data_IF_784795093559
#
_entry.id   IF_784795093559
#
_cell.length_a   1.000
_cell.length_b   1.000
_cell.length_c   1.000
_cell.angle_alpha   90.00
_cell.angle_beta   90.00
_cell.angle_gamma   90.00
#
_symmetry.space_group_name_H-M   'P 1'
#
loop_
_entity.id
_entity.type
_entity.pdbx_description
1 polymer ?
#
# COMPACT_ATOMS: atom_id res chain seq x y z
N UNK A 1 5.17 -7.68 37.67
CA UNK A 1 5.90 -9.27 37.88
C UNK A 1 6.47 -9.65 36.49
N UNK A 2 7.84 -9.66 36.94
CA UNK A 2 9.27 -10.38 35.90
C UNK A 2 8.55 -11.69 35.64
N UNK A 3 7.52 -11.81 34.77
CA UNK A 3 7.51 -13.33 33.88
C UNK A 3 8.50 -13.59 33.48
N UNK A 4 9.88 -14.47 33.49
CA UNK A 4 10.85 -14.98 32.88
C UNK A 4 10.05 -15.75 31.46
N UNK A 5 10.44 -15.07 30.29
CA UNK A 5 9.45 -15.59 28.97
C UNK A 5 9.71 -16.93 29.03
N UNK A 6 8.40 -18.01 28.57
CA UNK A 6 8.48 -18.72 28.84
C UNK A 6 8.98 -20.05 27.26
N UNK A 7 9.10 -18.55 26.48
CA UNK A 7 10.34 -19.31 24.81
C UNK A 7 10.50 -18.21 24.47
N UNK A 8 11.58 -18.88 24.07
CA UNK A 8 12.42 -17.82 22.96
C UNK A 8 12.73 -18.23 21.67
N UNK A 9 12.75 -17.68 20.38
CA UNK A 9 12.89 -18.36 19.14
C UNK A 9 14.17 -17.62 18.90
N UNK A 10 15.01 -17.89 18.02
CA UNK A 10 15.99 -17.28 17.68
C UNK A 10 16.04 -17.61 16.42
N UNK A 11 16.27 -15.91 15.38
CA UNK A 11 16.64 -15.81 13.81
C UNK A 11 18.25 -15.53 13.74
N UNK A 12 18.20 -15.03 12.38
CA UNK A 12 19.48 -14.50 11.92
C UNK A 12 18.86 -12.79 11.55
N UNK A 13 17.90 -12.34 11.33
CA UNK A 13 17.44 -11.65 10.64
C UNK A 13 16.32 -11.84 10.77
N UNK A 14 15.07 -10.80 11.70
CA UNK A 14 13.96 -10.89 11.85
C UNK A 14 12.94 -9.47 10.86
N UNK A 15 12.20 -9.75 10.02
CA UNK A 15 11.15 -8.75 9.63
C UNK A 15 10.26 -9.01 9.95
N UNK A 16 9.65 -7.67 10.58
CA UNK A 16 8.38 -7.20 10.98
C UNK A 16 7.28 -6.56 9.99
N UNK A 17 6.69 -6.85 9.50
CA UNK A 17 5.42 -6.78 8.61
C UNK A 17 5.64 -7.86 7.18
N UNK A 18 4.75 -7.82 6.87
CA UNK A 18 4.72 -9.01 5.59
C UNK A 18 4.24 -8.11 4.30
N UNK A 19 4.06 -7.15 4.15
CA UNK A 19 3.97 -6.19 3.19
C UNK A 19 4.73 -5.73 2.00
N UNK A 20 4.96 -5.26 1.06
CA UNK A 20 5.86 -5.17 -0.15
C UNK A 20 7.12 -5.51 0.46
N UNK A 21 8.02 -4.11 1.11
CA UNK A 21 8.88 -4.39 1.56
C UNK A 21 9.65 -5.34 2.26
N UNK A 22 8.69 -5.53 2.95
CA UNK A 22 9.12 -6.82 4.35
C UNK A 22 9.33 -8.21 3.31
N UNK A 23 8.55 -8.27 2.13
CA UNK A 23 8.90 -9.73 1.29
C UNK A 23 9.77 -9.24 0.39
N UNK A 24 10.41 -8.40 0.26
CA UNK A 24 11.67 -8.24 -0.38
C UNK A 24 12.66 -8.54 0.31
N UNK A 25 12.40 -8.15 1.42
CA UNK A 25 13.26 -7.92 2.31
C UNK A 25 13.97 -9.41 2.95
N UNK A 26 12.74 -9.85 3.41
CA UNK A 26 12.76 -11.48 3.71
C UNK A 26 13.43 -12.43 2.54
N UNK A 27 12.72 -11.90 1.26
CA UNK A 27 13.20 -13.13 0.57
C UNK A 27 15.04 -12.40 0.33
N UNK A 28 15.36 -11.33 0.23
CA UNK A 28 16.42 -11.39 0.03
C UNK A 28 17.61 -11.71 0.88
N UNK A 29 17.03 -11.49 2.63
CA UNK A 29 17.93 -12.03 3.45
C UNK A 29 17.78 -13.91 3.48
N UNK A 30 16.55 -14.37 3.27
CA UNK A 30 16.77 -15.95 3.07
C UNK A 30 17.49 -16.54 2.15
N UNK A 31 17.80 -15.72 0.41
CA UNK A 31 18.15 -16.15 -0.69
C UNK A 31 19.73 -16.29 -0.10
N UNK A 32 20.16 -15.01 0.57
CA UNK A 32 21.72 -15.00 1.25
C UNK A 32 22.03 -16.34 1.91
N UNK A 33 20.79 -17.01 2.32
CA UNK A 33 21.66 -18.03 3.68
C UNK A 33 21.16 -18.12 5.08
N UNK A 34 20.32 -16.82 5.32
CA UNK A 34 20.12 -16.27 6.36
C UNK A 34 19.13 -17.25 7.02
N UNK A 35 18.74 -17.38 8.12
CA UNK A 35 17.40 -17.97 8.83
C UNK A 35 16.99 -16.43 9.38
N UNK A 36 15.63 -16.31 8.63
CA UNK A 36 15.17 -15.13 8.41
C UNK A 36 13.82 -15.95 8.99
N UNK A 37 13.44 -14.95 9.85
CA UNK A 37 11.48 -14.84 10.61
C UNK A 37 10.93 -13.51 10.18
N UNK A 38 10.13 -13.70 9.53
CA UNK A 38 9.02 -13.04 9.12
C UNK A 38 7.48 -12.70 9.88
N UNK A 39 7.27 -11.95 10.99
CA UNK A 39 6.19 -11.16 11.44
C UNK A 39 5.14 -10.69 11.13
N UNK A 40 3.99 -10.76 11.15
CA UNK A 40 3.35 -10.32 10.69
C UNK A 40 1.42 -10.11 11.54
N UNK A 41 0.99 -9.57 11.40
CA UNK A 41 -0.08 -9.44 12.78
C UNK A 41 -1.76 -10.39 11.52
N UNK A 42 -1.77 -10.57 10.50
CA UNK A 42 -2.36 -11.38 9.70
C UNK A 42 -1.53 -12.04 8.58
N UNK A 43 -2.08 -13.31 8.59
CA UNK A 43 -0.81 -14.17 7.39
C UNK A 43 -1.57 -14.27 6.16
N UNK A 44 -2.90 -14.08 6.27
CA UNK A 44 -4.06 -14.27 4.75
C UNK A 44 -4.14 -12.67 4.63
N UNK A 45 -3.05 -11.66 4.63
CA UNK A 45 -2.52 -10.53 4.23
C UNK A 45 -1.29 -9.77 3.31
N UNK A 46 -0.37 -11.31 3.56
CA UNK A 46 1.20 -11.15 3.16
C UNK A 46 0.76 -11.15 1.43
N UNK A 47 1.30 -10.09 1.30
CA UNK A 47 1.49 -9.44 -0.06
C UNK A 47 0.41 -8.48 -0.45
N UNK A 48 -1.28 -7.98 0.29
CA UNK A 48 -1.88 -7.41 0.20
C UNK A 48 -1.92 -5.89 -0.68
N UNK A 49 -2.29 -5.38 -1.79
CA UNK A 49 -2.32 -4.64 -2.48
C UNK A 49 -3.77 -3.51 -1.65
N UNK A 50 -2.92 -2.72 -0.90
CA UNK A 50 -4.42 -1.97 -0.08
C UNK A 50 -4.17 -1.30 -0.65
N UNK A 51 -4.02 -0.42 -1.72
CA UNK A 51 -4.25 0.91 -2.28
C UNK A 51 -4.86 0.27 -4.09
N UNK A 52 -4.10 0.71 -5.21
CA UNK A 52 -4.35 0.69 -6.31
C UNK A 52 -3.96 -0.74 -7.03
N UNK A 53 -4.82 -1.07 -7.78
CA UNK A 53 -4.53 -2.83 -7.95
C UNK A 53 -3.33 -2.59 -9.45
N UNK A 54 -2.33 -2.05 -9.06
CA UNK A 54 -1.11 -1.66 -10.17
C UNK A 54 0.37 -2.08 -9.74
N UNK A 55 1.17 -2.45 -10.37
CA UNK A 55 2.09 -2.44 -10.37
C UNK A 55 3.00 -1.33 -11.64
N UNK A 56 4.30 -0.69 -11.38
CA UNK A 56 4.89 0.27 -12.15
C UNK A 56 3.96 1.36 -12.38
N UNK A 57 4.11 2.10 -13.40
CA UNK A 57 3.73 3.14 -13.97
C UNK A 57 5.15 3.72 -13.82
N UNK A 58 4.72 5.57 -14.23
CA UNK A 58 6.20 6.40 -13.95
C UNK A 58 6.92 6.35 -13.06
N UNK A 59 8.78 5.95 -13.25
CA UNK A 59 9.40 6.15 -11.94
C UNK A 59 9.24 4.67 -11.53
N UNK A 60 7.97 3.89 -10.81
CA UNK A 60 7.90 3.05 -10.44
C UNK A 60 8.02 1.90 -11.34
N UNK A 61 7.87 1.89 -12.58
CA UNK A 61 8.18 0.12 -13.70
C UNK A 61 10.18 0.20 -13.31
N UNK A 62 10.55 1.36 -13.20
CA UNK A 62 12.19 1.15 -13.34
C UNK A 62 12.57 0.59 -11.97
N UNK A 63 12.03 0.88 -11.48
CA UNK A 63 12.23 0.25 -9.74
C UNK A 63 11.78 -0.95 -9.84
N UNK A 64 10.41 -1.53 -10.20
CA UNK A 64 10.69 -2.92 -10.06
C UNK A 64 11.20 -3.18 -11.27
N UNK A 65 12.00 -2.80 -11.92
CA UNK A 65 12.71 -3.97 -13.03
C UNK A 65 13.93 -3.89 -11.94
N UNK A 66 14.57 -2.58 -11.66
CA UNK A 66 15.94 -2.67 -10.93
C UNK A 66 15.59 -3.93 -9.42
N UNK A 67 14.32 -3.97 -8.97
CA UNK A 67 14.45 -5.13 -8.13
C UNK A 67 14.37 -6.33 -8.57
N UNK A 68 13.49 -6.47 -9.64
CA UNK A 68 13.86 -7.97 -10.15
C UNK A 68 15.31 -8.18 -11.04
N UNK A 69 16.26 -7.44 -11.31
CA UNK A 69 17.17 -7.37 -11.94
C UNK A 69 18.45 -7.87 -10.09
N UNK A 70 18.27 -7.38 -9.28
CA UNK A 70 18.85 -7.90 -8.07
C UNK A 70 18.13 -8.97 -7.70
N UNK A 71 17.47 -10.03 -8.29
CA UNK A 71 16.42 -11.01 -7.61
C UNK A 71 15.52 -10.92 -6.95
N UNK A 72 14.93 -9.22 -6.64
CA UNK A 72 13.72 -9.55 -6.21
C UNK A 72 12.54 -10.52 -6.55
N UNK A 73 11.40 -10.45 -6.10
CA UNK A 73 10.20 -11.38 -6.70
C UNK A 73 9.27 -10.12 -7.10
N UNK A 74 8.88 -8.83 -6.86
CA UNK A 74 7.60 -7.86 -7.27
C UNK A 74 8.03 -8.21 -8.62
N UNK A 75 9.03 -8.13 -10.04
CA UNK A 75 8.49 -8.75 -10.99
C UNK A 75 7.64 -9.69 -11.29
N UNK A 76 8.32 -10.73 -10.83
CA UNK A 76 7.71 -12.22 -10.71
C UNK A 76 6.14 -11.94 -10.82
N UNK A 77 5.82 -11.45 -9.92
CA UNK A 77 4.67 -11.45 -8.75
C UNK A 77 3.15 -10.49 -9.75
N UNK A 78 3.79 -9.02 -10.51
CA UNK A 78 2.79 -8.49 -11.39
C UNK A 78 2.92 -9.27 -12.28
N UNK A 79 3.76 -9.63 -12.97
CA UNK A 79 3.84 -10.53 -14.60
C UNK A 79 3.36 -12.00 -14.51
N UNK A 80 3.32 -12.69 -13.04
CA UNK A 80 2.41 -13.75 -12.78
C UNK A 80 0.84 -13.63 -12.93
N UNK A 81 0.24 -12.01 -12.17
CA UNK A 81 -1.00 -11.89 -11.95
C UNK A 81 -1.71 -10.93 -12.62
N UNK A 82 -0.94 -10.50 -13.68
CA UNK A 82 -1.84 -9.63 -14.61
C UNK A 82 -3.10 -9.37 -15.28
N UNK A 83 -3.59 -8.39 -14.48
CA UNK A 83 -5.01 -8.34 -15.76
C UNK A 83 -4.82 -7.38 -16.90
N UNK A 84 -3.86 -6.74 -16.97
CA UNK A 84 -3.54 -5.56 -17.96
C UNK A 84 -2.28 -4.90 -17.78
N UNK A 85 -1.48 -5.25 -19.25
CA UNK A 85 -0.09 -4.42 -19.24
C UNK A 85 -0.31 -3.40 -20.40
N UNK A 86 0.55 -2.47 -19.73
CA UNK A 86 0.26 -0.71 -20.43
C UNK A 86 1.40 -0.18 -20.64
N UNK A 87 2.30 0.21 -21.65
CA UNK A 87 3.55 0.90 -21.88
C UNK A 87 3.26 2.32 -22.05
N UNK A 88 3.56 3.20 -21.05
CA UNK A 88 3.40 4.63 -20.79
C UNK A 88 4.37 5.42 -21.46
N UNK A 89 3.88 7.02 -22.25
CA UNK A 89 4.74 7.43 -23.10
C UNK A 89 5.27 6.58 -24.23
N UNK A 90 4.61 5.88 -24.69
CA UNK A 90 5.35 5.01 -26.07
C UNK A 90 5.65 5.83 -27.07
N UNK A 91 5.20 6.87 -27.36
CA UNK A 91 5.10 7.65 -28.68
C UNK A 91 6.38 8.87 -28.09
N UNK A 92 6.88 8.55 -27.00
CA UNK A 92 8.10 9.15 -25.94
C UNK A 92 9.32 8.27 -26.57
N UNK A 93 10.29 8.77 -26.32
CA UNK A 93 11.77 8.62 -26.59
C UNK A 93 11.83 7.18 -25.39
N UNK A 94 12.26 5.89 -25.59
CA UNK A 94 12.86 4.97 -24.90
C UNK A 94 13.42 5.18 -23.11
N UNK A 95 14.02 6.34 -22.83
CA UNK A 95 14.28 6.89 -21.93
C UNK A 95 13.26 7.05 -20.68
N UNK A 96 11.79 7.84 -20.86
CA UNK A 96 10.74 7.98 -20.29
C UNK A 96 9.28 6.99 -20.64
N UNK A 97 10.10 6.09 -21.16
CA UNK A 97 9.28 4.87 -21.19
C UNK A 97 8.63 3.73 -19.66
N UNK A 98 7.28 3.66 -19.64
CA UNK A 98 7.20 3.16 -18.13
C UNK A 98 5.95 1.81 -18.39
N UNK A 99 6.18 0.73 -18.02
CA UNK A 99 5.74 -0.18 -18.03
C UNK A 99 4.46 0.00 -16.63
N UNK A 100 2.91 -0.42 -16.60
CA UNK A 100 2.06 -0.61 -15.82
C UNK A 100 1.87 -2.17 -16.14
N UNK A 101 1.41 -2.78 -14.95
CA UNK A 101 0.44 -4.17 -15.02
C UNK A 101 -0.88 -3.38 -14.24
N UNK A 102 -1.93 -3.62 -14.56
CA UNK A 102 -2.63 -3.59 -13.53
C UNK A 102 -2.83 -5.61 -13.23
N UNK A 103 -3.21 -5.67 -11.56
CA UNK A 103 -2.83 -6.65 -11.24
C UNK A 103 -4.26 -7.23 -10.20
N UNK A 104 -4.39 -8.67 -10.46
CA UNK A 104 -5.18 -9.31 -9.97
C UNK A 104 -4.75 -9.08 -8.45
N UNK A 105 -5.63 -8.35 -7.35
CA UNK A 105 -5.17 -8.25 -6.08
C UNK A 105 -5.00 -9.60 -5.05
N UNK A 106 -6.27 -10.37 -5.52
CA UNK A 106 -6.79 -11.64 -4.74
C UNK A 106 -5.22 -12.51 -4.82
N UNK A 107 -4.93 -12.77 -6.51
CA UNK A 107 -4.25 -13.67 -7.09
C UNK A 107 -2.47 -12.94 -6.37
N UNK A 108 -2.30 -11.87 -6.83
CA UNK A 108 -0.90 -11.32 -6.71
C UNK A 108 -0.80 -11.63 -4.85
N UNK A 109 -1.89 -11.33 -3.99
CA UNK A 109 -1.61 -11.87 -2.84
C UNK A 109 -1.51 -13.52 -2.43
N UNK A 110 -2.19 -14.05 -3.46
CA UNK A 110 -1.97 -15.54 -3.23
C UNK A 110 -0.27 -15.71 -3.65
N UNK A 111 -0.46 -15.52 -4.91
CA UNK A 111 1.43 -15.45 -5.35
C UNK A 111 2.51 -15.42 -4.43
N UNK A 112 2.48 -13.79 -4.19
CA UNK A 112 3.29 -13.51 -2.93
C UNK A 112 3.78 -13.96 -1.64
N UNK A 113 2.55 -14.94 -1.30
CA UNK A 113 2.09 -15.52 -0.14
C UNK A 113 2.84 -17.40 -0.33
N UNK A 114 2.75 -17.58 -1.79
CA UNK A 114 2.96 -18.85 -2.16
C UNK A 114 4.60 -18.94 -2.12
N UNK A 115 5.26 -17.67 -2.47
CA UNK A 115 6.59 -17.73 -3.30
C UNK A 115 7.37 -17.69 -1.61
N UNK A 116 6.69 -16.79 -0.83
CA UNK A 116 7.02 -16.77 0.69
C UNK A 116 7.31 -18.02 1.22
N UNK A 117 6.16 -18.76 1.72
CA UNK A 117 5.99 -19.93 2.33
C UNK A 117 7.11 -21.39 1.27
N UNK A 118 7.27 -20.61 0.10
CA UNK A 118 8.33 -21.89 -0.79
C UNK A 118 9.10 -21.89 -0.13
N UNK A 119 10.05 -20.28 0.44
CA UNK A 119 11.47 -20.12 0.32
C UNK A 119 12.26 -21.03 1.92
N UNK A 120 12.76 -21.88 1.92
CA UNK A 120 12.96 -23.31 2.75
C UNK A 120 14.21 -22.26 4.23
N UNK A 121 14.35 -21.05 3.68
CA UNK A 121 14.88 -19.92 4.82
C UNK A 121 13.78 -19.42 5.76
N UNK A 122 12.76 -18.84 4.82
CA UNK A 122 11.67 -17.98 5.67
C UNK A 122 10.66 -18.51 6.30
N UNK A 123 10.68 -18.36 7.94
CA UNK A 123 9.49 -19.22 8.93
C UNK A 123 8.49 -17.85 9.08
N UNK A 124 7.38 -18.46 8.85
CA UNK A 124 6.40 -17.21 9.30
C UNK A 124 6.09 -17.34 10.68
N UNK A 125 5.46 -16.13 11.32
CA UNK A 125 4.31 -15.99 12.50
C UNK A 125 3.81 -14.89 12.38
N UNK A 126 2.10 -15.61 13.02
CA UNK A 126 1.16 -14.57 13.07
C UNK A 126 1.32 -14.31 14.52
N UNK A 127 1.75 -12.74 14.44
CA UNK A 127 1.75 -12.22 15.72
C UNK A 127 1.90 -10.58 15.73
N UNK A 128 1.61 -9.68 17.03
CA UNK A 128 2.32 -8.65 17.09
C UNK A 128 3.09 -8.03 17.37
N UNK A 129 4.39 -7.89 17.05
CA UNK A 129 5.43 -7.18 17.92
C UNK A 129 5.00 -5.76 18.31
N UNK A 130 5.33 -5.83 19.86
CA UNK A 130 4.75 -4.68 20.50
C UNK A 130 6.12 -4.39 21.37
N UNK A 131 7.43 -4.60 21.78
CA UNK A 131 8.84 -3.87 22.18
C UNK A 131 9.65 -4.51 20.91
N UNK A 132 10.69 -3.58 21.60
CA UNK A 132 12.02 -3.83 20.99
C UNK A 132 12.62 -3.60 21.97
N UNK A 133 13.94 -4.93 22.10
CA UNK A 133 14.89 -5.05 22.97
C UNK A 133 16.33 -5.11 22.44
N UNK A 134 16.92 -4.02 22.99
CA UNK A 134 18.26 -3.84 22.47
C UNK A 134 19.25 -3.95 23.94
N UNK A 135 20.56 -3.52 23.97
CA UNK A 135 21.70 -3.65 24.83
C UNK A 135 21.83 -2.60 25.39
N UNK A 136 21.37 -2.49 26.70
CA UNK A 136 20.97 -1.20 27.92
C UNK A 136 22.45 -0.12 27.60
N UNK A 137 23.56 -0.87 27.13
CA UNK A 137 25.15 -0.10 27.37
C UNK A 137 25.57 0.28 25.75
N UNK A 138 25.43 -0.54 25.22
CA UNK A 138 25.92 -0.56 23.31
C UNK A 138 24.90 -0.22 22.57
N UNK A 139 23.35 0.23 23.06
CA UNK A 139 22.30 0.25 22.20
C UNK A 139 22.08 -0.85 21.16
N UNK A 140 23.03 -1.73 20.77
CA UNK A 140 22.84 -2.87 20.16
C UNK A 140 21.36 -3.29 19.99
N UNK A 141 20.92 -3.83 18.74
CA UNK A 141 19.46 -4.62 18.71
C UNK A 141 19.56 -6.03 19.13
N UNK A 142 18.90 -6.55 20.11
CA UNK A 142 18.77 -8.10 20.23
C UNK A 142 18.09 -8.78 20.46
N UNK A 143 16.53 -7.91 20.31
CA UNK A 143 15.21 -9.13 20.20
C UNK A 143 14.05 -8.29 19.92
N UNK A 144 13.19 -8.87 19.66
CA UNK A 144 11.63 -8.18 20.03
C UNK A 144 11.08 -9.40 20.73
N UNK A 145 9.69 -8.48 21.64
CA UNK A 145 8.49 -9.23 21.96
C UNK A 145 7.20 -8.96 21.41
N UNK A 146 6.80 -10.21 21.18
CA UNK A 146 5.33 -9.40 21.03
C UNK A 146 4.22 -9.99 21.67
N UNK A 147 2.87 -9.63 21.58
CA UNK A 147 1.64 -9.07 22.22
C UNK A 147 1.58 -10.08 23.38
N UNK A 148 2.86 -11.78 23.24
CA UNK A 148 1.57 -12.99 23.48
C UNK A 148 2.76 -12.89 24.90
N UNK A 149 3.81 -12.22 24.90
CA UNK A 149 5.43 -12.32 25.40
C UNK A 149 6.65 -13.50 25.28
N UNK A 150 5.98 -13.87 23.83
CA UNK A 150 7.18 -14.68 22.98
C UNK A 150 8.35 -13.47 23.02
N UNK A 151 9.64 -14.04 22.92
CA UNK A 151 10.89 -13.32 22.62
C UNK A 151 11.23 -14.23 21.29
N UNK A 152 11.84 -13.23 20.33
CA UNK A 152 12.27 -13.11 19.07
C UNK A 152 13.92 -13.02 19.04
N UNK A 153 14.79 -13.47 19.28
CA UNK A 153 16.58 -12.75 19.39
C UNK A 153 17.04 -13.32 18.06
N UNK A 154 17.70 -11.57 17.48
CA UNK A 154 18.20 -11.99 16.34
C UNK A 154 19.17 -10.68 16.07
N UNK A 155 20.22 -11.01 14.68
CA UNK A 155 21.45 -10.39 14.84
C UNK A 155 20.95 -9.06 13.93
N UNK A 156 20.09 -9.06 13.65
CA UNK A 156 19.02 -7.56 12.81
C UNK A 156 18.03 -7.59 12.76
N UNK A 157 17.24 -6.33 12.65
CA UNK A 157 16.24 -6.33 12.44
C UNK A 157 16.10 -5.10 11.30
N UNK A 158 14.61 -5.99 10.60
CA UNK A 158 13.90 -4.57 9.59
C UNK A 158 12.64 -4.22 9.80
N UNK A 159 12.19 -3.47 9.92
CA UNK A 159 10.72 -2.49 9.93
C UNK A 159 10.17 -2.01 9.30
N UNK A 160 8.82 -3.04 8.31
CA UNK A 160 8.47 -2.61 7.64
C UNK A 160 7.20 -2.52 7.92
N UNK A 161 6.03 -2.17 9.15
CA UNK A 161 5.14 -2.01 9.27
C UNK A 161 3.92 -1.44 8.28
N UNK A 162 4.31 -0.27 7.52
CA UNK A 162 3.44 0.03 6.40
C UNK A 162 2.48 1.34 7.21
N UNK A 163 1.46 1.01 7.18
CA UNK A 163 0.20 2.33 7.72
C UNK A 163 -0.22 1.67 8.89
N UNK A 164 0.30 0.59 9.62
CA UNK A 164 0.10 0.22 11.30
C UNK A 164 0.32 0.83 12.13
N UNK A 165 1.60 1.52 12.24
CA UNK A 165 2.26 1.54 13.45
C UNK A 165 0.91 3.08 13.93
N UNK A 166 0.60 3.10 15.35
CA UNK A 166 -0.58 4.03 15.45
C UNK A 166 -1.73 3.89 14.46
N UNK A 167 -1.76 3.38 13.65
CA UNK A 167 -2.70 3.75 12.52
C UNK A 167 -4.52 3.79 12.55
N UNK A 168 -4.50 5.34 12.22
CA UNK A 168 -6.14 6.01 12.68
C UNK A 168 -6.72 6.04 11.03
N UNK A 169 -7.60 5.63 10.70
CA UNK A 169 -8.53 5.88 9.86
C UNK A 169 -9.77 6.90 9.54
N UNK A 170 -10.08 7.40 8.48
CA UNK A 170 -10.60 8.69 8.63
C UNK A 170 -11.64 8.86 7.64
N UNK A 171 -13.29 9.08 7.86
CA UNK A 171 -14.12 9.18 6.99
C UNK A 171 -14.56 10.06 7.35
N UNK A 172 -14.91 11.14 6.86
CA UNK A 172 -15.38 12.77 7.64
C UNK A 172 -15.15 12.96 8.78
N UNK A 173 -15.71 12.99 9.99
CA UNK A 173 -15.86 13.68 11.11
C UNK A 173 -15.76 12.03 12.20
N UNK A 174 -16.15 11.18 11.45
CA UNK A 174 -16.03 9.92 11.87
C UNK A 174 -13.59 9.10 11.73
N UNK A 175 -13.74 8.65 13.00
CA UNK A 175 -12.86 7.66 12.64
C UNK A 175 -12.48 6.55 13.44
N UNK A 176 -11.55 5.78 12.99
CA UNK A 176 -11.43 4.35 14.05
C UNK A 176 -10.13 3.76 13.63
N UNK A 177 -9.79 3.26 14.83
CA UNK A 177 -7.90 2.44 15.34
C UNK A 177 -7.94 1.63 13.96
N UNK A 178 -6.93 1.66 13.04
CA UNK A 178 -6.62 0.81 12.24
C UNK A 178 -5.70 1.24 11.28
N UNK A 179 -4.65 0.16 10.62
CA UNK A 179 -3.88 0.74 9.92
C UNK A 179 -4.36 0.27 8.11
N UNK A 180 -5.45 -0.30 8.31
CA UNK A 180 -6.21 -0.76 6.90
C UNK A 180 -7.72 -0.80 7.24
N UNK A 181 -8.19 -0.40 6.18
CA UNK A 181 -10.03 -0.46 6.41
C UNK A 181 -10.27 -2.04 7.18
N UNK A 182 -10.90 -2.56 8.02
CA UNK A 182 -11.18 -3.92 8.51
C UNK A 182 -9.96 -4.77 9.15
N UNK A 183 -8.43 -3.79 9.25
CA UNK A 183 -7.22 -4.28 9.96
C UNK A 183 -6.91 -3.80 11.36
N UNK A 184 -6.76 -4.25 11.98
CA UNK A 184 -6.31 -3.54 13.96
C UNK A 184 -5.00 -2.55 13.35
N UNK A 185 -4.44 -1.37 14.19
CA UNK A 185 -3.60 -0.66 14.29
C UNK A 185 -2.61 -1.44 14.79
N UNK A 186 -0.95 -1.60 14.64
CA UNK A 186 -0.11 -2.22 15.79
C UNK A 186 0.45 -0.84 16.73
N UNK A 187 0.42 -0.95 17.93
CA UNK A 187 1.13 -0.34 18.72
C UNK A 187 2.27 -1.19 19.52
N UNK A 188 2.72 -0.34 20.56
CA UNK A 188 3.80 -0.41 21.34
C UNK A 188 5.37 0.13 20.52
N UNK A 189 5.54 -0.85 19.29
CA UNK A 189 7.10 -0.13 18.96
C UNK A 189 7.38 1.00 18.65
N UNK A 190 6.47 2.08 18.84
CA UNK A 190 6.93 3.41 18.08
C UNK A 190 7.47 4.07 19.73
N UNK A 191 6.80 3.92 21.06
CA UNK A 191 7.50 4.09 22.21
C UNK A 191 8.81 3.98 22.56
N UNK A 192 9.03 2.58 21.88
CA UNK A 192 10.62 2.37 22.32
C UNK A 192 11.48 2.82 21.15
N UNK A 193 10.74 3.18 19.97
CA UNK A 193 12.29 3.72 18.62
C UNK A 193 12.30 5.01 19.61
N UNK A 194 11.11 5.51 19.96
CA UNK A 194 11.40 7.10 20.56
C UNK A 194 12.53 7.06 21.79
N UNK A 195 12.28 6.39 22.74
CA UNK A 195 12.67 5.96 23.82
C UNK A 195 14.47 5.61 23.64
N UNK A 196 14.90 5.12 21.90
CA UNK A 196 16.21 5.20 21.45
C UNK A 196 16.82 6.32 20.75
N UNK A 197 15.99 6.97 21.21
CA UNK A 197 16.42 8.32 20.52
C UNK A 197 15.93 8.82 18.83
N UNK A 198 14.79 8.05 18.15
CA UNK A 198 14.40 8.86 16.97
C UNK A 198 13.33 9.53 17.16
N UNK A 199 13.01 10.66 16.46
CA UNK A 199 12.21 11.62 15.81
C UNK A 199 11.04 10.44 14.82
N UNK A 200 9.46 10.89 15.09
CA UNK A 200 8.60 10.70 14.48
C UNK A 200 7.76 11.43 14.46
N UNK A 201 6.55 11.61 13.50
CA UNK A 201 6.11 12.68 13.06
C UNK A 201 4.73 11.89 12.16
N UNK A 202 3.90 12.19 11.78
CA UNK A 202 2.48 11.82 11.35
C UNK A 202 2.41 11.57 9.53
N UNK A 203 2.58 11.11 9.12
CA UNK A 203 1.90 10.98 7.52
C UNK A 203 0.27 10.28 7.15
N UNK A 204 -0.30 11.02 6.25
CA UNK A 204 -1.74 10.81 6.10
C UNK A 204 -1.61 10.17 4.17
N UNK A 205 -2.40 9.48 4.07
CA UNK A 205 -2.34 8.80 2.67
C UNK A 205 -3.75 8.64 2.30
N UNK A 206 -4.47 8.94 1.43
CA UNK A 206 -5.91 8.37 0.76
C UNK A 206 -6.00 7.64 -0.33
N UNK A 207 -7.35 6.60 -0.07
CA UNK A 207 -7.43 5.48 -1.03
C UNK A 207 -8.96 6.03 -1.76
N UNK A 208 -9.37 5.96 -2.48
CA UNK A 208 -10.49 5.89 -3.20
C UNK A 208 -11.50 5.01 -2.76
N UNK A 209 -12.99 5.16 -3.25
CA UNK A 209 -14.07 4.12 -2.75
C UNK A 209 -14.01 2.85 -4.35
N UNK A 210 -13.98 1.99 -4.03
CA UNK A 210 -13.96 0.51 -4.29
C UNK A 210 -15.96 0.16 -4.89
N UNK A 211 -16.23 0.39 -5.74
CA UNK A 211 -17.20 0.37 -6.83
C UNK A 211 -17.89 -1.02 -7.17
N UNK A 212 -19.19 -1.03 -6.99
CA UNK A 212 -19.93 -2.57 -7.52
C UNK A 212 -20.07 -2.44 -9.48
N UNK A 213 -19.54 -2.73 -9.79
CA UNK A 213 -19.01 -3.43 -11.22
C UNK A 213 -20.54 -3.52 -12.14
N UNK A 214 -21.35 -4.03 -11.66
CA UNK A 214 -22.78 -4.78 -11.74
C UNK A 214 -23.84 -3.19 -11.90
N UNK A 215 -23.32 -2.44 -10.94
CA UNK A 215 -23.79 -0.78 -11.02
C UNK A 215 -23.10 0.26 -12.03
N UNK A 216 -22.67 0.16 -12.64
CA UNK A 216 -22.03 0.90 -13.34
C UNK A 216 -22.32 0.97 -14.91
N UNK A 217 -22.60 1.99 -15.86
CA UNK A 217 -22.84 2.07 -17.04
C UNK A 217 -21.37 2.28 -17.79
N UNK A 218 -20.81 1.41 -18.36
CA UNK A 218 -19.72 1.50 -18.97
C UNK A 218 -19.96 0.94 -20.37
N UNK A 219 -20.85 0.84 -21.21
CA UNK A 219 -21.07 0.89 -22.39
C UNK A 219 -20.48 2.13 -23.35
N UNK A 220 -20.82 3.49 -22.64
CA UNK A 220 -20.88 5.34 -23.25
C UNK A 220 -19.36 5.50 -22.60
N UNK A 221 -18.42 5.12 -22.20
CA UNK A 221 -17.22 4.80 -21.33
C UNK A 221 -16.10 4.97 -22.20
N UNK A 222 -15.36 5.56 -22.38
CA UNK A 222 -13.85 5.44 -23.34
C UNK A 222 -13.29 4.20 -22.46
N UNK A 223 -13.16 3.18 -23.54
CA UNK A 223 -12.25 1.88 -23.39
C UNK A 223 -10.83 2.31 -23.47
N UNK A 224 -10.03 1.56 -22.63
CA UNK A 224 -8.39 1.75 -22.14
C UNK A 224 -8.02 0.53 -22.11
N UNK A 225 -7.77 -0.38 -23.25
CA UNK A 225 -7.32 -1.61 -23.60
C UNK A 225 -5.72 -1.54 -23.00
N UNK A 226 -4.86 -2.91 -22.74
CA UNK A 226 -3.51 -2.85 -22.89
C UNK A 226 -3.23 -2.94 -24.17
N UNK A 227 -2.01 -3.29 -24.34
CA UNK A 227 -1.10 -3.27 -25.59
C UNK A 227 -0.95 -4.58 -25.93
N UNK A 228 -1.27 -4.44 -27.61
CA UNK A 228 -0.92 -6.00 -28.16
C UNK A 228 -0.04 -6.24 -28.40
N UNK A 229 1.31 -5.69 -28.07
CA UNK A 229 2.77 -6.17 -27.58
C UNK A 229 3.06 -6.51 -26.12
N UNK A 230 3.05 -7.18 -25.69
CA UNK A 230 3.04 -7.69 -24.07
C UNK A 230 4.85 -7.57 -23.67
N UNK A 231 4.64 -6.75 -22.55
CA UNK A 231 6.09 -6.56 -21.88
C UNK A 231 5.85 -6.38 -20.68
N UNK A 232 7.01 -7.41 -19.81
CA UNK A 232 6.99 -7.94 -18.66
C UNK A 232 8.01 -7.37 -17.72
N UNK A 233 7.85 -7.07 -16.35
CA UNK A 233 8.68 -6.38 -15.79
C UNK A 233 10.12 -7.36 -15.42
N UNK A 234 9.58 -8.69 -14.89
CA UNK A 234 10.58 -9.42 -14.93
C UNK A 234 11.72 -9.83 -16.11
N UNK A 235 13.10 -10.39 -15.90
CA UNK A 235 14.10 -10.71 -16.61
C UNK A 235 13.82 -11.82 -16.71
N UNK A 236 13.46 -12.94 -15.94
CA UNK A 236 12.81 -14.12 -15.88
C UNK A 236 12.71 -14.96 -17.04
N UNK A 237 12.75 -16.02 -18.14
CA UNK A 237 11.93 -16.85 -18.88
C UNK A 237 10.58 -16.62 -18.44
N UNK A 238 9.63 -17.64 -19.58
CA UNK A 238 8.02 -18.11 -18.93
C UNK A 238 6.93 -17.32 -18.11
N UNK A 239 7.24 -16.25 -18.26
CA UNK A 239 6.79 -15.09 -18.42
C UNK A 239 5.06 -15.55 -18.89
N UNK A 240 3.46 -15.51 -18.03
CA UNK A 240 2.46 -16.40 -18.44
C UNK A 240 1.34 -15.28 -19.72
N UNK A 241 1.17 -15.67 -20.78
CA UNK A 241 0.11 -15.00 -21.68
C UNK A 241 -1.08 -14.99 -20.83
N UNK A 242 -1.99 -13.85 -20.85
CA UNK A 242 -3.02 -13.75 -19.68
C UNK A 242 -4.02 -12.98 -20.81
N UNK A 243 -5.37 -13.22 -20.53
CA UNK A 243 -6.39 -12.40 -21.55
C UNK A 243 -6.63 -10.57 -20.66
N UNK A 244 -6.36 -10.32 -21.50
CA UNK A 244 -6.47 -8.69 -20.82
C UNK A 244 -7.77 -7.69 -20.53
N UNK A 245 -8.00 -7.43 -19.66
CA UNK A 245 -9.40 -6.46 -18.99
C UNK A 245 -8.70 -5.06 -19.27
N UNK A 246 -9.63 -4.27 -19.79
CA UNK A 246 -10.07 -2.98 -19.88
C UNK A 246 -9.66 -2.39 -18.62
N UNK A 247 -9.32 -1.44 -18.59
CA UNK A 247 -10.30 -0.03 -17.97
C UNK A 247 -10.54 0.91 -18.69
N UNK A 248 -11.58 1.75 -17.77
CA UNK A 248 -12.45 2.83 -18.43
C UNK A 248 -11.95 4.52 -17.76
N UNK A 249 -12.01 5.31 -18.50
CA UNK A 249 -12.38 6.78 -17.98
C UNK A 249 -13.13 7.15 -18.12
N UNK A 250 -13.24 7.74 -16.86
CA UNK A 250 -14.66 8.66 -16.13
C UNK A 250 -14.01 9.62 -16.02
N UNK A 251 -14.72 10.99 -15.96
CA UNK A 251 -14.06 12.48 -14.87
C UNK A 251 -14.61 13.14 -14.46
N UNK A 252 -14.40 13.81 -13.56
CA UNK A 252 -15.27 14.96 -12.56
C UNK A 252 -16.02 15.97 -13.68
N UNK A 253 -17.06 16.98 -12.92
CA UNK A 253 -17.83 17.75 -14.25
C UNK A 253 -18.03 18.88 -12.76
N UNK A 254 -18.74 20.09 -12.85
CA UNK A 254 -18.61 21.18 -12.21
C UNK A 254 -19.78 20.96 -10.80
N UNK A 255 -20.68 19.82 -11.55
CA UNK A 255 -21.41 19.61 -10.42
C UNK A 255 -20.66 18.92 -9.56
N UNK A 256 -19.92 17.65 -9.71
CA UNK A 256 -19.03 17.06 -8.73
C UNK A 256 -18.16 18.15 -7.71
N UNK A 257 -17.67 19.10 -8.72
CA UNK A 257 -16.38 20.00 -7.78
C UNK A 257 -17.62 20.90 -6.98
N UNK A 258 -18.94 20.92 -7.46
CA UNK A 258 -19.39 21.93 -6.26
C UNK A 258 -19.74 21.48 -5.31
N UNK A 259 -20.24 20.11 -5.12
CA UNK A 259 -20.48 19.46 -4.08
C UNK A 259 -19.04 19.18 -3.52
N UNK A 260 -18.06 18.91 -3.89
CA UNK A 260 -16.73 19.19 -3.03
C UNK A 260 -16.45 20.71 -2.45
N UNK A 261 -17.09 21.61 -3.26
CA UNK A 261 -16.59 22.66 -2.76
C UNK A 261 -17.33 22.73 -1.21
N UNK A 262 -18.93 22.86 -1.21
CA UNK A 262 -20.10 22.90 -0.45
C UNK A 262 -19.88 22.19 0.93
N UNK A 263 -18.56 20.94 0.45
CA UNK A 263 -18.32 19.76 1.75
C UNK A 263 -16.60 19.74 2.49
N UNK A 264 -15.96 21.04 1.84
CA UNK A 264 -15.06 20.99 1.84
C UNK A 264 -14.28 20.82 3.41
N UNK A 265 -15.53 21.99 4.60
CA UNK A 265 -15.13 22.24 5.74
C UNK A 265 -15.21 20.69 6.35
N UNK A 266 -15.95 19.48 6.21
CA UNK A 266 -15.84 18.41 6.63
C UNK A 266 -15.19 16.98 6.24
N UNK A 267 -13.62 17.83 5.89
CA UNK A 267 -12.67 16.95 5.71
C UNK A 267 -12.06 17.06 6.96
N UNK A 268 -11.66 15.96 7.12
CA UNK A 268 -10.95 15.70 9.08
C UNK A 268 -9.46 16.44 9.26
N UNK A 269 -9.07 17.15 7.80
CA UNK A 269 -7.48 18.44 7.98
C UNK A 269 -8.76 19.13 8.18
N UNK A 270 -9.06 19.71 7.17
CA UNK A 270 -9.92 21.14 7.57
C UNK A 270 -10.69 21.60 8.40
N UNK A 271 -10.96 20.29 8.98
CA UNK A 271 -10.72 20.29 10.48
C UNK A 271 -10.55 20.57 11.81
N UNK A 272 -8.83 20.26 11.36
CA UNK A 272 -7.92 20.07 12.30
C UNK A 272 -8.04 18.99 13.41
N UNK A 273 -8.65 17.90 12.42
CA UNK A 273 -8.87 16.34 13.51
C UNK A 273 -7.37 15.44 12.84
N UNK A 274 -6.52 16.03 11.95
CA UNK A 274 -5.53 14.63 11.93
C UNK A 274 -4.60 15.58 12.34
N UNK A 275 -3.16 14.77 12.78
CA UNK A 275 -2.37 15.32 13.21
C UNK A 275 -1.10 15.55 11.74
N UNK A 276 -1.14 14.61 11.02
CA UNK A 276 -0.67 15.01 9.73
C UNK A 276 -0.86 16.34 9.14
N UNK A 277 0.11 17.33 9.06
CA UNK A 277 0.09 18.35 8.41
C UNK A 277 -0.04 18.02 7.10
N UNK A 278 0.36 17.40 6.36
CA UNK A 278 0.36 17.63 4.92
C UNK A 278 -0.04 16.07 4.07
N UNK A 279 -0.65 15.96 3.28
CA UNK A 279 -0.94 14.96 2.27
C UNK A 279 -0.16 14.64 1.55
N UNK A 280 0.23 13.56 0.55
CA UNK A 280 1.07 14.07 -0.54
C UNK A 280 0.88 14.81 -1.66
N UNK A 281 1.76 15.35 -1.65
CA UNK A 281 1.87 16.32 -3.09
C UNK A 281 1.81 15.93 -4.33
N UNK A 282 1.71 14.84 -4.57
CA UNK A 282 2.23 14.62 -6.23
C UNK A 282 0.81 13.64 -5.89
N UNK A 283 -0.03 12.89 -5.37
CA UNK A 283 -1.24 12.18 -5.04
C UNK A 283 -2.22 12.85 -4.43
N UNK A 284 -2.84 13.98 -4.39
CA UNK A 284 -3.74 14.83 -3.64
C UNK A 284 -4.84 14.14 -3.51
N UNK A 285 -5.61 14.04 -2.62
CA UNK A 285 -6.80 14.17 -2.45
C UNK A 285 -7.83 14.77 -3.78
N UNK A 286 -8.78 14.19 -4.13
CA UNK A 286 -10.23 15.17 -5.45
C UNK A 286 -10.24 16.06 -4.66
N UNK A 287 -10.52 16.09 -3.42
CA UNK A 287 -10.73 17.81 -2.53
C UNK A 287 -9.72 18.27 -2.76
N UNK A 288 -8.86 18.30 -2.34
CA UNK A 288 -7.45 18.83 -2.46
C UNK A 288 -7.16 19.17 -4.24
N UNK A 289 -7.59 18.46 -5.23
CA UNK A 289 -6.90 18.45 -6.72
C UNK A 289 -8.24 19.78 -7.42
N UNK A 290 -9.48 19.57 -6.76
CA UNK A 290 -10.27 20.90 -7.21
C UNK A 290 -10.06 21.96 -6.21
N UNK A 291 -9.90 22.38 -5.15
CA UNK A 291 -9.05 22.83 -4.62
C UNK A 291 -7.69 24.14 -5.23
N UNK A 292 -6.79 22.91 -5.34
CA UNK A 292 -5.34 23.58 -5.84
C UNK A 292 -5.27 23.91 -7.17
N UNK A 293 -6.64 22.89 -8.23
CA UNK A 293 -6.65 23.28 -9.19
C UNK A 293 -7.86 23.64 -10.05
N UNK A 294 -8.64 24.84 -9.63
CA UNK A 294 -9.91 25.42 -9.64
C UNK A 294 -10.00 26.04 -10.85
N UNK A 295 -9.00 26.22 -11.29
CA UNK A 295 -9.24 26.61 -13.05
C UNK A 295 -9.70 25.37 -14.28
N UNK A 296 -9.85 24.25 -13.17
CA UNK A 296 -10.05 22.81 -14.32
C UNK A 296 -11.52 22.40 -13.79
N UNK A 297 -12.44 22.51 -14.95
CA UNK A 297 -13.69 22.82 -15.11
C UNK A 297 -13.85 20.46 -15.00
N UNK A 298 -12.61 20.12 -15.15
CA UNK A 298 -12.90 18.28 -14.99
C UNK A 298 -11.60 18.05 -14.73
N UNK A 299 -11.43 16.89 -14.13
CA UNK A 299 -10.43 15.97 -13.78
C UNK A 299 -10.36 14.58 -14.30
N UNK A 300 -9.04 13.73 -15.04
CA UNK A 300 -9.66 12.84 -15.72
C UNK A 300 -9.53 11.63 -14.17
N UNK A 301 -10.30 10.09 -14.72
CA UNK A 301 -10.20 9.08 -13.22
C UNK A 301 -10.60 7.79 -14.23
N UNK A 302 -9.93 6.65 -13.62
CA UNK A 302 -9.66 5.75 -14.13
C UNK A 302 -10.50 4.55 -13.66
N UNK A 303 -11.22 3.62 -14.22
CA UNK A 303 -12.31 2.98 -13.74
C UNK A 303 -11.37 1.39 -13.72
N UNK A 304 -10.98 1.07 -12.91
CA UNK A 304 -9.96 -0.16 -12.95
C UNK A 304 -10.00 -1.56 -12.61
N UNK A 305 -10.51 -2.59 -12.95
CA UNK A 305 -10.74 -3.51 -12.10
C UNK A 305 -9.91 -4.09 -11.11
N UNK A 306 -10.39 -4.85 -10.09
CA UNK A 306 -9.17 -5.45 -9.16
C UNK A 306 -8.91 -6.69 -8.94
N UNK A 307 -9.81 -7.61 -9.45
CA UNK A 307 -9.93 -9.35 -10.02
C UNK A 307 -10.44 -9.34 -11.04
N UNK A 308 -10.40 -10.72 -11.58
CA UNK A 308 -11.38 -11.40 -13.01
C UNK A 308 -12.27 -11.63 -11.98
N UNK A 309 -12.01 -12.61 -10.72
CA UNK A 309 -13.11 -12.99 -9.76
C UNK A 309 -14.06 -12.12 -8.67
N UNK A 310 -14.31 -10.89 -8.91
CA UNK A 310 -14.86 -9.41 -8.16
C UNK A 310 -15.58 -8.90 -8.77
N UNK A 311 -16.44 -7.89 -8.36
CA UNK A 311 -17.31 -6.65 -8.71
C UNK A 311 -16.64 -5.84 -8.20
N UNK A 312 -15.63 -5.54 -7.48
CA UNK A 312 -15.15 -4.80 -7.37
C UNK A 312 -14.30 -3.91 -8.14
N UNK A 313 -14.65 -2.47 -9.00
CA UNK A 313 -13.78 -1.67 -8.96
C UNK A 313 -13.24 -0.12 -8.42
N UNK A 314 -11.68 0.07 -8.58
CA UNK A 314 -11.03 1.14 -8.04
C UNK A 314 -11.41 1.82 -9.06
N UNK A 315 -11.78 3.01 -8.35
CA UNK A 315 -11.98 4.67 -8.95
C UNK A 315 -10.77 5.10 -8.44
N UNK A 316 -9.54 5.04 -9.48
CA UNK A 316 -8.19 5.86 -9.98
C UNK A 316 -8.76 7.43 -9.54
N UNK A 317 -8.11 8.20 -8.99
CA UNK A 317 -7.69 9.52 -8.73
C UNK A 317 -8.64 10.01 -8.21
N UNK A 318 -9.66 9.37 -7.75
CA UNK A 318 -10.71 9.89 -6.78
C UNK A 318 -10.65 9.42 -5.13
N UNK A 319 -9.68 9.70 -4.70
CA UNK A 319 -8.89 9.14 -3.28
C UNK A 319 -9.80 10.02 -2.54
N UNK A 320 -10.11 9.88 -1.56
CA UNK A 320 -11.31 11.17 -0.68
C UNK A 320 -10.71 10.83 0.81
N UNK A 321 -11.67 11.65 2.10
CA UNK A 321 -11.80 11.61 2.99
C UNK A 321 -12.90 11.81 3.47
N UNK A 322 -13.69 12.73 2.60
CA UNK A 322 -15.38 13.19 3.17
C UNK A 322 -16.34 12.04 3.30
N UNK A 323 -17.16 12.52 3.97
CA UNK A 323 -18.14 11.72 5.08
C UNK A 323 -18.80 10.93 3.65
N UNK A 324 -19.40 9.67 3.99
CA UNK A 324 -19.97 9.18 3.27
C UNK A 324 -21.15 9.05 2.58
N UNK A 325 -22.35 9.99 2.67
CA UNK A 325 -23.42 10.75 2.06
C UNK A 325 -22.54 11.13 1.42
N UNK A 326 -21.60 12.50 1.30
CA UNK A 326 -21.18 13.29 0.05
C UNK A 326 -20.10 12.22 -0.72
N UNK A 327 -19.41 11.34 -0.04
CA UNK A 327 -19.07 10.51 -1.41
C UNK A 327 -20.12 9.53 -2.49
N UNK A 328 -21.05 9.39 -2.09
CA UNK A 328 -22.43 9.05 -2.19
C UNK A 328 -22.79 10.00 -3.47
N UNK A 329 -23.48 11.17 -3.13
CA UNK A 329 -23.45 12.71 -4.28
C UNK A 329 -22.64 12.90 -5.10
N UNK A 330 -21.22 12.64 -5.19
CA UNK A 330 -19.87 12.95 -5.31
C UNK A 330 -19.90 12.06 -6.64
N UNK A 331 -19.81 10.63 -6.28
CA UNK A 331 -19.87 9.84 -7.55
C UNK A 331 -20.91 9.46 -8.04
N UNK A 332 -22.30 9.78 -8.15
CA UNK A 332 -23.49 9.97 -8.57
C UNK A 332 -23.43 10.72 -9.70
N UNK A 333 -22.82 11.65 -9.95
CA UNK A 333 -22.17 13.05 -10.49
C UNK A 333 -21.51 12.42 -11.77
N UNK A 334 -20.54 11.53 -11.82
CA UNK A 334 -19.73 11.19 -12.68
C UNK A 334 -19.96 10.39 -13.59
N UNK A 335 -19.82 10.44 -15.33
CA UNK A 335 -20.89 9.95 -16.08
C UNK A 335 -20.08 8.09 -16.16
N UNK A 336 -21.86 7.27 -16.36
CA UNK A 336 -21.45 6.25 -16.20
C UNK A 336 -21.38 5.12 -14.67
N UNK A 337 -22.11 6.63 -13.92
CA UNK A 337 -21.51 6.34 -12.22
C UNK A 337 -23.04 7.13 -11.66
N UNK A 338 -24.06 7.33 -12.28
CA UNK A 338 -25.46 7.76 -11.55
C UNK A 338 -25.78 6.96 -10.63
N UNK A 339 -26.21 5.57 -10.84
CA UNK A 339 -26.16 4.47 -10.21
C UNK A 339 -25.31 3.55 -9.21
N UNK A 340 -23.82 3.64 -9.55
CA UNK A 340 -22.94 3.43 -8.87
C UNK A 340 -23.54 2.90 -7.30
N UNK A 341 -23.15 1.84 -6.82
CA UNK A 341 -22.95 1.46 -5.27
C UNK A 341 -21.15 1.52 -4.85
N UNK A 342 -20.91 1.84 -3.73
CA UNK A 342 -19.92 2.00 -2.93
C UNK A 342 -19.85 0.60 -2.22
N UNK A 343 -18.76 -0.33 -2.61
CA UNK A 343 -18.67 -1.71 -1.47
C UNK A 343 -17.52 -1.20 -0.69
N UNK A 344 -16.74 -0.23 -0.86
CA UNK A 344 -16.01 0.01 0.44
C UNK A 344 -15.80 1.59 0.59
N UNK A 345 -16.16 2.58 1.04
CA UNK A 345 -15.68 4.31 1.38
C UNK A 345 -14.38 4.41 1.11
N UNK A 346 -14.45 4.97 0.16
CA UNK A 346 -12.79 5.70 0.33
C UNK A 346 -12.58 6.30 1.94
N UNK A 347 -11.34 6.56 2.12
CA UNK A 347 -10.72 7.01 3.39
C UNK A 347 -9.65 7.43 3.40
N UNK A 348 -9.18 8.21 4.59
CA UNK A 348 -7.65 8.30 4.70
C UNK A 348 -6.88 7.36 5.84
N UNK A 349 -6.02 7.01 5.57
CA UNK A 349 -5.14 6.32 6.94
C UNK A 349 -3.96 7.66 7.56
N UNK A 350 -3.98 8.04 8.65
CA UNK A 350 -2.89 8.26 9.23
C UNK A 350 -2.29 7.44 9.78
N UNK A 351 -1.17 7.63 10.01
CA UNK A 351 0.44 6.41 10.73
C UNK A 351 1.66 7.30 11.19
N UNK A 352 2.43 6.56 11.93
CA UNK A 352 3.22 7.24 12.38
C UNK A 352 4.53 6.90 11.26
N UNK A 353 5.44 7.62 10.74
CA UNK A 353 6.55 7.58 10.37
C UNK A 353 7.85 8.05 10.71
N UNK A 354 8.81 7.42 10.18
CA UNK A 354 10.49 7.43 11.10
C UNK A 354 11.19 8.41 10.12
N UNK A 355 11.21 9.57 9.95
CA UNK A 355 12.22 10.25 8.89
C UNK A 355 13.34 9.73 8.52
N UNK A 356 13.72 9.67 7.38
CA UNK A 356 14.35 8.84 6.28
C UNK A 356 16.00 9.20 7.00
N UNK A 357 16.18 10.71 7.31
CA UNK A 357 17.62 11.59 7.17
C UNK A 357 18.11 10.35 8.76
N UNK A 358 17.32 9.97 9.68
CA UNK A 358 17.89 9.28 10.73
C UNK A 358 18.36 7.63 10.29
N UNK A 359 18.26 7.30 8.79
CA UNK A 359 19.67 5.85 8.71
C UNK A 359 20.43 6.92 7.52
N UNK A 360 21.43 5.74 7.44
CA UNK A 360 22.23 5.80 6.65
C UNK A 360 21.90 5.52 4.76
N UNK A 361 22.74 5.53 3.95
CA UNK A 361 21.92 4.72 2.26
C UNK A 361 21.84 3.31 2.40
N UNK A 362 22.39 2.63 3.66
CA UNK A 362 21.76 1.40 3.35
C UNK A 362 21.10 0.83 3.82
N UNK A 363 19.99 1.91 4.45
CA UNK A 363 18.86 1.97 5.51
C UNK A 363 19.23 1.41 6.86
N UNK A 364 20.41 0.91 7.23
CA UNK A 364 20.57 1.40 8.83
C UNK A 364 20.54 2.46 9.56
N UNK A 365 20.12 2.04 10.78
CA UNK A 365 19.89 2.92 11.50
C UNK A 365 21.27 3.73 12.14
N UNK A 366 21.19 5.13 12.37
CA UNK A 366 22.44 5.75 12.43
C UNK A 366 22.80 6.18 14.31
N UNK A 367 21.76 5.39 15.32
CA UNK A 367 21.62 5.17 16.23
C UNK A 367 21.84 4.17 17.17
N UNK A 368 21.24 2.86 16.15
CA UNK A 368 21.34 1.48 16.56
C UNK A 368 22.01 0.59 16.18
#
# INVERSE_FOLDING_TARGET
MNTTPTYTEHADVIVIGAGHGGIEAAMAAAKLGCNTLLLTMNLDTIGQMSCNPAIGGPAKSQLVREVDALGGVMGICADATYLQMKTLNVSKGPAVRALRAQSDKAEYRTFCRKLVESEPNIRLRQTSVIRLHTNPVTKAFVGVEDNLGILYNAKALVITTGTFMNGRLWVGEKSMGGGRPGESASTGITADLINLGFTTGRLKTGTPPRLDRRTLDLEGLEVHPGDDTLRFFSFLPDRPIREQMPCYLTRTNPSTHKIINDNIHRSPMMMGLMEADLGPRYCPSIEDKVTRFEDKDSHHLFIEPEGRDTYEMYLQGFSTCLPYEVQVEMIRTLPGLEHAEILRPACAVEYDYFPSYQLYPSLMAKNV
#
